data_IF_642069042128
#
_entry.id   IF_642069042128
#
_cell.length_a   1.000
_cell.length_b   1.000
_cell.length_c   1.000
_cell.angle_alpha   90.00
_cell.angle_beta   90.00
_cell.angle_gamma   90.00
#
_symmetry.space_group_name_H-M   'P 1'
#
loop_
_entity.id
_entity.type
_entity.pdbx_description
1 polymer ?
#
# COMPACT_ATOMS: atom_id res chain seq x y z
N UNK A 1 7.27 7.28 -8.27
CA UNK A 1 7.01 6.00 -7.57
C UNK A 1 8.25 5.63 -6.75
N UNK A 2 8.33 5.41 -5.52
CA UNK A 2 9.26 4.78 -4.52
C UNK A 2 9.36 3.66 -4.65
N UNK A 3 10.32 3.16 -3.98
CA UNK A 3 10.58 1.63 -3.26
C UNK A 3 9.62 1.16 -2.85
N UNK A 4 9.38 2.21 -1.50
CA UNK A 4 8.56 1.53 -0.64
C UNK A 4 6.96 1.60 -1.25
N UNK A 5 5.99 2.56 -2.72
CA UNK A 5 5.08 2.50 -3.33
C UNK A 5 5.36 1.07 -4.14
N UNK A 6 6.19 0.57 -4.66
CA UNK A 6 6.14 -0.87 -5.16
C UNK A 6 6.21 -1.70 -4.25
N UNK A 7 6.57 -1.75 -3.30
CA UNK A 7 6.70 -3.17 -1.83
C UNK A 7 5.17 -3.01 -1.30
N UNK A 8 4.83 -1.52 -0.95
CA UNK A 8 2.92 -1.65 -0.87
C UNK A 8 2.39 -2.50 -2.10
N UNK A 9 2.58 -1.97 -3.02
CA UNK A 9 1.45 -2.38 -4.06
C UNK A 9 1.98 -4.52 -4.54
N UNK A 10 3.03 -4.69 -4.12
CA UNK A 10 3.72 -6.20 -4.50
C UNK A 10 2.79 -6.61 -3.38
N UNK A 11 2.60 -6.50 -1.80
CA UNK A 11 2.26 -6.85 -0.78
C UNK A 11 0.79 -7.11 -1.21
N UNK A 12 0.28 -5.43 -1.46
CA UNK A 12 -1.71 -5.39 -1.73
C UNK A 12 -1.72 -6.34 -3.06
N UNK A 13 -1.15 -7.18 -3.83
CA UNK A 13 -1.22 -7.30 -4.74
C UNK A 13 -1.06 -9.26 -4.90
N UNK A 14 -0.73 -9.58 -3.69
CA UNK A 14 0.06 -10.71 -3.19
C UNK A 14 -0.94 -11.35 -2.18
N UNK A 15 -1.11 -10.19 -1.37
CA UNK A 15 -2.52 -10.42 -0.38
C UNK A 15 -3.37 -9.31 -0.23
N UNK A 16 -4.09 -8.62 -0.88
CA UNK A 16 -5.40 -8.03 -1.28
C UNK A 16 -6.11 -7.67 -0.06
N UNK A 17 -6.00 -8.64 1.22
CA UNK A 17 -6.85 -8.97 2.64
C UNK A 17 -6.13 -8.36 3.21
N UNK A 18 -4.46 -8.11 3.29
CA UNK A 18 -3.66 -7.54 4.92
C UNK A 18 -3.87 -6.38 4.97
N UNK A 19 -4.25 -5.97 6.41
CA UNK A 19 -4.25 -4.53 6.61
C UNK A 19 -3.41 -3.75 6.50
N UNK A 20 -3.52 -2.85 6.48
CA UNK A 20 -2.79 -1.42 6.54
C UNK A 20 -1.70 -1.32 7.37
N UNK A 21 -2.05 -2.13 8.58
CA UNK A 21 -1.21 -2.15 9.73
C UNK A 21 -0.58 -3.31 9.51
N UNK A 22 -0.48 -4.19 9.10
CA UNK A 22 0.34 -5.61 8.77
C UNK A 22 1.40 -5.26 7.69
N UNK A 23 0.40 -4.60 6.42
CA UNK A 23 1.89 -3.63 5.56
C UNK A 23 2.53 -2.75 5.40
N UNK A 24 2.02 -1.67 6.86
CA UNK A 24 3.20 -1.07 7.74
C UNK A 24 4.05 -1.65 8.27
N UNK A 25 4.04 -2.68 8.88
CA UNK A 25 5.00 -4.09 9.57
C UNK A 25 6.38 -4.10 8.28
N UNK A 26 5.57 -4.33 7.51
CA UNK A 26 6.34 -5.26 6.56
C UNK A 26 7.42 -4.35 6.02
N UNK A 27 6.84 -2.82 5.33
CA UNK A 27 7.45 -2.12 4.94
C UNK A 27 8.29 -1.09 5.49
N UNK A 28 8.13 -1.59 6.86
CA UNK A 28 8.67 -0.77 8.13
C UNK A 28 8.51 0.87 8.21
N UNK A 29 6.94 0.79 8.34
CA UNK A 29 6.65 2.50 8.37
C UNK A 29 5.40 2.69 9.07
N UNK A 30 4.55 3.82 9.73
CA UNK A 30 3.59 4.12 10.25
C UNK A 30 2.44 3.75 9.35
N UNK A 31 1.44 3.08 10.22
CA UNK A 31 0.09 2.65 9.27
C UNK A 31 -0.46 3.97 8.56
N UNK A 32 -0.08 5.62 9.15
CA UNK A 32 -1.23 6.62 8.26
C UNK A 32 -0.03 6.93 7.37
N UNK A 33 1.50 6.54 7.15
CA UNK A 33 2.10 6.94 6.07
C UNK A 33 1.92 5.72 4.83
N UNK A 34 1.40 4.58 5.23
CA UNK A 34 1.20 3.56 4.33
C UNK A 34 -0.68 3.85 4.15
N UNK A 35 -1.12 4.04 4.31
CA UNK A 35 -2.43 4.93 3.93
C UNK A 35 -2.64 5.94 3.26
N UNK A 36 -1.53 6.74 3.48
CA UNK A 36 -1.80 8.39 2.80
C UNK A 36 -0.91 7.98 1.80
N UNK A 37 0.02 6.73 1.14
CA UNK A 37 0.87 6.25 0.33
C UNK A 37 0.05 5.75 -1.06
N UNK A 38 -0.98 4.86 0.13
CA UNK A 38 -2.30 4.01 -1.00
C UNK A 38 -3.69 5.26 -1.62
N UNK A 39 -3.47 6.14 -0.48
CA UNK A 39 -4.47 7.21 -1.22
C UNK A 39 -3.92 7.48 -2.08
N UNK A 40 -2.79 8.03 -2.11
CA UNK A 40 -2.10 9.39 -3.42
C UNK A 40 -1.46 7.90 -4.32
N UNK A 41 -1.99 6.72 -4.52
CA UNK A 41 -1.68 6.02 -5.45
C UNK A 41 -3.25 5.48 -6.07
N UNK A 42 -3.90 5.44 -5.50
CA UNK A 42 -5.76 5.58 -5.31
C UNK A 42 -6.20 7.00 -6.74
N UNK A 43 -5.51 7.59 -5.82
CA UNK A 43 -5.93 9.05 -6.78
C UNK A 43 -5.15 9.19 -8.06
N UNK A 44 -3.94 9.12 -7.65
CA UNK A 44 -2.94 8.54 -9.18
C UNK A 44 -3.24 8.00 -10.30
N UNK A 45 -4.78 6.98 -9.98
CA UNK A 45 -4.89 5.94 -10.98
C UNK A 45 -4.29 4.73 -10.97
N UNK A 46 -3.38 4.14 -9.86
CA UNK A 46 -2.32 3.10 -9.96
C UNK A 46 -2.94 2.19 -9.55
N UNK A 47 -4.08 2.29 -7.95
CA UNK A 47 -5.07 1.74 -7.06
C UNK A 47 -6.04 1.21 -7.45
N UNK A 48 -6.35 0.47 -8.96
CA UNK A 48 -7.95 0.16 -9.51
C UNK A 48 -8.56 -0.73 -8.65
N UNK A 49 -9.33 -0.45 -7.36
CA UNK A 49 -9.96 -0.95 -6.47
C UNK A 49 -9.52 -2.59 -6.03
N UNK A 50 -9.24 -2.79 -5.07
CA UNK A 50 -9.95 -3.93 -4.60
C UNK A 50 -11.22 -4.75 -5.14
N UNK A 51 -10.61 -5.85 -5.46
CA UNK A 51 -12.36 -6.77 -6.04
C UNK A 51 -11.58 -8.17 -5.53
#
# INVERSE_FOLDING_TARGET
>A
MDATDKMILSILKENSRESASEIAKQVSLSVPAVTERIRKLEQGGIIEKYT
#
